data_IF_907598850436
#
_entry.id   IF_907598850436
#
_cell.length_a   1.000
_cell.length_b   1.000
_cell.length_c   1.000
_cell.angle_alpha   90.00
_cell.angle_beta   90.00
_cell.angle_gamma   90.00
#
_symmetry.space_group_name_H-M   'P 1'
#
loop_
_entity.id
_entity.type
_entity.pdbx_description
1 polymer ?
#
# COMPACT_ATOMS: atom_id res chain seq x y z
N UNK A 1 2.35 24.15 -20.95
CA UNK A 1 1.65 23.27 -20.55
C UNK A 1 1.31 23.35 -19.02
N UNK A 2 -0.47 22.61 -18.32
CA UNK A 2 -0.80 22.86 -17.05
C UNK A 2 -0.35 22.13 -16.13
N UNK A 3 0.47 22.32 -14.93
CA UNK A 3 1.34 21.30 -14.15
C UNK A 3 0.36 20.48 -13.77
N UNK A 4 1.08 19.36 -13.32
CA UNK A 4 0.19 18.32 -12.20
C UNK A 4 0.96 19.08 -11.01
N UNK A 5 0.06 18.17 -10.28
CA UNK A 5 0.78 17.95 -8.54
C UNK A 5 1.56 16.85 -8.14
N UNK A 6 2.66 16.64 -7.47
CA UNK A 6 3.33 15.17 -7.25
C UNK A 6 3.57 15.81 -5.20
N UNK A 7 2.33 14.55 -5.29
CA UNK A 7 2.67 14.80 -3.67
C UNK A 7 3.06 13.42 -3.19
N UNK A 8 4.11 13.54 -2.07
CA UNK A 8 4.84 11.98 -1.61
C UNK A 8 4.03 11.72 -0.20
N UNK A 9 3.27 10.90 -0.07
CA UNK A 9 2.68 10.22 0.61
C UNK A 9 3.85 9.66 1.77
N UNK A 10 3.73 10.27 3.29
CA UNK A 10 4.57 9.75 4.24
C UNK A 10 3.87 9.43 5.69
N UNK A 11 3.58 8.30 6.89
CA UNK A 11 3.03 8.51 7.72
C UNK A 11 4.40 7.43 8.81
N UNK A 12 3.75 7.74 10.15
CA UNK A 12 4.82 6.49 10.95
C UNK A 12 3.98 5.89 11.45
N UNK A 13 2.24 5.64 11.26
CA UNK A 13 1.72 4.72 11.10
C UNK A 13 2.00 3.13 10.37
N UNK A 14 2.86 3.36 9.42
CA UNK A 14 3.32 2.06 8.42
C UNK A 14 4.66 2.04 8.73
N UNK A 15 5.61 1.13 8.37
CA UNK A 15 7.17 1.30 8.45
C UNK A 15 7.76 2.53 7.41
N UNK A 16 8.79 2.61 7.99
CA UNK A 16 9.80 3.96 7.55
C UNK A 16 10.09 3.09 6.19
N UNK A 17 10.14 3.90 5.34
CA UNK A 17 10.87 3.70 3.51
C UNK A 17 12.18 2.86 4.33
N UNK A 18 12.76 1.78 3.44
CA UNK A 18 14.33 1.22 3.86
C UNK A 18 15.34 1.30 2.76
N UNK A 19 14.59 2.38 2.05
CA UNK A 19 15.70 2.24 0.41
C UNK A 19 14.68 3.46 -0.25
N UNK A 20 15.81 4.18 -1.22
CA UNK A 20 15.16 4.76 -1.72
C UNK A 20 13.96 5.09 -2.43
N UNK A 21 12.81 4.96 -1.52
CA UNK A 21 11.77 5.04 -2.44
C UNK A 21 10.92 5.81 -1.25
N UNK A 22 9.29 6.22 -1.64
CA UNK A 22 8.47 7.11 -0.55
C UNK A 22 7.20 5.53 -0.23
N UNK A 23 6.37 5.72 0.75
CA UNK A 23 5.32 4.73 1.11
C UNK A 23 4.42 4.86 -0.10
N UNK A 24 4.21 5.85 -0.80
CA UNK A 24 3.15 6.17 -2.00
C UNK A 24 3.54 7.45 -2.84
N UNK A 25 3.12 7.95 -3.65
CA UNK A 25 3.39 8.87 -4.15
C UNK A 25 2.09 8.94 -5.16
N UNK A 26 1.56 10.04 -5.13
CA UNK A 26 0.16 10.69 -5.68
C UNK A 26 0.84 11.25 -6.80
N UNK A 27 0.29 11.44 -8.31
CA UNK A 27 0.23 12.18 -9.47
C UNK A 27 -1.07 12.47 -10.00
N UNK A 28 -1.95 13.72 -9.96
CA UNK A 28 -3.15 14.29 -9.81
C UNK A 28 -3.63 13.58 -9.06
N UNK A 29 -4.55 12.34 -9.62
CA UNK A 29 -5.55 11.39 -8.71
C UNK A 29 -5.22 9.89 -8.60
N UNK A 30 -4.06 9.44 -8.93
CA UNK A 30 -3.51 8.47 -9.32
C UNK A 30 -2.94 8.24 -7.79
N UNK A 31 -2.74 7.22 -7.13
CA UNK A 31 -1.68 6.86 -6.33
C UNK A 31 -1.58 5.92 -6.52
N UNK A 32 -0.09 5.58 -6.35
CA UNK A 32 1.32 4.64 -6.53
C UNK A 32 1.28 4.41 -5.06
N UNK A 33 1.06 2.94 -4.79
CA UNK A 33 1.66 2.12 -3.43
C UNK A 33 2.35 1.37 -3.46
N UNK A 34 3.92 1.55 -2.70
CA UNK A 34 4.45 0.27 -3.16
C UNK A 34 4.71 -0.60 -2.02
N UNK A 35 5.52 -1.68 -2.38
CA UNK A 35 5.03 -3.03 -2.12
C UNK A 35 5.43 -3.07 -0.70
N UNK A 36 4.13 -3.52 0.17
CA UNK A 36 3.76 -3.80 1.36
C UNK A 36 4.23 -5.07 2.06
N UNK A 37 5.34 -5.13 3.00
CA UNK A 37 5.64 -6.23 3.64
C UNK A 37 4.76 -6.37 4.93
N UNK A 38 4.87 -7.61 5.70
CA UNK A 38 4.19 -7.74 6.92
C UNK A 38 5.21 -7.18 8.03
N UNK A 39 5.41 -6.17 8.10
CA UNK A 39 6.67 -5.50 8.99
C UNK A 39 5.34 -3.99 10.02
N UNK A 40 5.92 -4.31 11.44
CA UNK A 40 5.13 -3.70 12.33
C UNK A 40 6.51 -2.33 12.48
N UNK A 41 5.28 -1.35 12.41
CA UNK A 41 5.19 -0.21 11.97
C UNK A 41 6.58 0.60 13.30
N UNK A 42 6.54 -0.09 14.30
CA UNK A 42 7.43 0.52 15.24
C UNK A 42 8.48 -0.22 15.65
N UNK A 43 8.62 -1.11 15.34
CA UNK A 43 9.89 -2.00 15.51
C UNK A 43 10.85 -1.95 14.14
N UNK A 44 9.98 -2.03 12.80
CA UNK A 44 10.40 -2.10 11.30
C UNK A 44 10.69 -3.55 11.38
N UNK A 45 10.45 -4.63 12.27
CA UNK A 45 10.83 -6.25 11.68
C UNK A 45 9.47 -6.89 11.11
N UNK A 46 9.55 -8.07 10.55
CA UNK A 46 8.65 -8.68 10.09
C UNK A 46 7.81 -9.48 11.34
N UNK A 47 6.33 -9.58 11.39
CA UNK A 47 5.91 -10.16 12.15
C UNK A 47 5.69 -11.25 12.44
N UNK A 48 5.68 -12.00 13.58
CA UNK A 48 6.08 -13.58 13.72
C UNK A 48 4.33 -13.95 13.40
N UNK A 49 4.20 -15.40 13.22
CA UNK A 49 3.10 -16.29 12.75
C UNK A 49 2.97 -16.60 11.16
N UNK A 50 3.76 -16.29 10.74
CA UNK A 50 3.78 -16.91 9.59
C UNK A 50 3.14 -16.16 8.20
N UNK A 51 3.23 -16.63 6.73
CA UNK A 51 2.55 -16.13 6.04
C UNK A 51 1.20 -14.72 6.30
N UNK A 52 0.31 -16.04 6.65
CA UNK A 52 -1.00 -14.78 7.63
C UNK A 52 -1.17 -13.91 8.10
N UNK A 53 -0.54 -14.07 9.16
CA UNK A 53 0.33 -12.74 10.17
C UNK A 53 0.90 -11.84 9.27
N UNK A 54 1.53 -12.08 8.41
CA UNK A 54 2.28 -11.52 7.58
C UNK A 54 1.46 -10.29 6.39
N UNK A 55 0.67 -11.30 5.81
CA UNK A 55 -0.20 -10.60 4.89
C UNK A 55 -1.39 -9.83 5.77
N UNK A 56 -1.32 -9.86 7.21
CA UNK A 56 -2.58 -8.84 7.86
C UNK A 56 -1.67 -7.68 8.00
N UNK A 57 -0.79 -8.03 8.32
CA UNK A 57 0.52 -6.41 8.75
C UNK A 57 0.19 -5.76 7.58
N UNK A 58 0.77 -6.34 6.19
CA UNK A 58 1.01 -5.76 5.01
C UNK A 58 -0.24 -4.76 4.32
N UNK A 59 -1.71 -5.66 4.57
CA UNK A 59 -2.88 -4.95 4.33
C UNK A 59 -3.12 -3.72 5.43
N UNK A 60 -2.84 -3.83 7.07
CA UNK A 60 -2.92 -3.16 7.91
C UNK A 60 -1.80 -1.73 7.50
N UNK A 61 -0.58 -1.81 6.62
CA UNK A 61 0.51 -1.09 6.63
C UNK A 61 -0.14 0.19 5.42
N UNK A 62 -0.59 -1.10 4.69
CA UNK A 62 -1.30 -0.19 3.20
C UNK A 62 -2.14 0.04 3.67
N UNK A 63 -3.21 0.18 4.50
CA UNK A 63 -4.82 0.84 5.06
C UNK A 63 -4.06 2.12 5.59
N UNK A 64 -3.05 2.37 6.36
CA UNK A 64 -2.82 3.47 7.38
C UNK A 64 -1.95 4.27 6.01
N UNK A 65 -1.64 4.00 4.45
CA UNK A 65 -0.54 4.45 3.70
C UNK A 65 -1.82 5.04 2.97
N UNK A 66 -3.00 4.53 2.62
CA UNK A 66 -4.43 4.68 2.22
C UNK A 66 -4.50 6.45 3.02
N UNK A 67 -4.85 5.80 4.52
CA UNK A 67 -5.61 6.71 5.35
C UNK A 67 -4.81 8.35 5.09
N UNK A 68 -3.44 8.12 5.23
CA UNK A 68 -2.43 9.49 5.16
C UNK A 68 -2.60 9.61 3.72
N UNK A 69 -2.95 9.10 2.50
CA UNK A 69 -3.67 9.84 1.42
C UNK A 69 -5.21 10.54 1.46
N UNK A 70 -5.51 10.22 2.53
CA UNK A 70 -7.42 10.58 2.70
C UNK A 70 -8.25 9.26 1.39
N UNK A 71 -7.61 8.46 2.10
CA UNK A 71 -8.82 7.09 1.52
C UNK A 71 -8.76 6.13 2.51
N UNK A 72 -9.52 5.20 2.37
CA UNK A 72 -9.68 3.94 2.35
C UNK A 72 -10.10 2.49 1.35
N UNK A 73 -9.47 1.47 2.03
CA UNK A 73 -10.16 0.11 1.35
C UNK A 73 -11.35 0.53 0.47
N UNK A 74 -12.55 1.01 1.21
CA UNK A 74 -13.57 1.06 1.07
C UNK A 74 -14.11 2.15 0.05
N UNK A 75 -13.08 3.04 0.13
CA UNK A 75 -13.28 4.42 -0.88
C UNK A 75 -12.17 4.21 -2.06
N UNK A 76 -11.74 2.68 -2.10
CA UNK A 76 -11.43 3.03 -3.79
C UNK A 76 -11.66 1.38 -4.17
N UNK A 77 -12.24 0.54 -3.45
CA UNK A 77 -12.93 -0.51 -3.97
C UNK A 77 -14.44 -1.25 -3.23
N UNK A 78 -15.14 -0.50 -3.13
CA UNK A 78 -16.50 -0.56 -2.75
C UNK A 78 -17.04 -1.21 -2.98
N UNK A 79 -17.84 -1.58 -4.68
CA UNK A 79 -18.69 -2.80 -5.20
C UNK A 79 -17.78 -3.82 -5.64
N UNK A 80 -16.66 -3.79 -6.66
CA UNK A 80 -16.01 -4.51 -7.00
C UNK A 80 -14.56 -4.86 -6.83
N UNK A 81 -14.21 -5.81 -6.42
CA UNK A 81 -12.97 -6.29 -5.60
C UNK A 81 -11.74 -5.80 -6.73
N UNK A 82 -10.55 -5.43 -6.22
CA UNK A 82 -9.47 -5.20 -7.15
C UNK A 82 -8.80 -6.23 -8.29
N UNK A 83 -8.29 -5.30 -9.61
CA UNK A 83 -8.19 -6.12 -10.18
C UNK A 83 -6.41 -7.04 -9.58
N UNK A 84 -6.50 -7.61 -10.03
CA UNK A 84 -4.94 -9.12 -9.31
C UNK A 84 -4.49 -9.46 -9.92
N UNK A 85 -3.01 -9.41 -9.76
CA UNK A 85 -2.16 -10.46 -10.33
C UNK A 85 -1.27 -10.83 -9.07
N UNK A 86 -1.32 -12.34 -8.80
CA UNK A 86 -0.86 -13.23 -8.17
C UNK A 86 0.23 -14.42 -8.44
N UNK A 87 1.52 -13.98 -7.93
CA UNK A 87 2.52 -15.10 -8.20
C UNK A 87 3.48 -15.73 -7.41
N UNK A 88 3.72 -16.65 -7.20
CA UNK A 88 5.53 -16.68 -6.07
C UNK A 88 6.62 -16.30 -7.06
N UNK A 89 7.06 -15.51 -5.94
CA UNK A 89 8.48 -14.95 -6.25
C UNK A 89 10.19 -15.74 -5.66
N UNK A 90 11.25 -15.73 -6.06
CA UNK A 90 12.03 -16.77 -5.50
C UNK A 90 12.70 -16.59 -4.30
N UNK A 91 12.58 -14.77 -4.09
CA UNK A 91 12.85 -14.33 -2.84
C UNK A 91 11.91 -12.94 -2.73
N UNK A 92 11.98 -12.22 -0.89
CA UNK A 92 11.23 -11.27 -1.23
C UNK A 92 12.09 -10.21 -0.10
N UNK A 93 12.36 -8.83 0.01
CA UNK A 93 12.79 -8.13 0.90
C UNK A 93 12.45 -9.12 2.34
N UNK A 94 14.11 -8.89 3.24
CA UNK A 94 14.35 -9.15 4.33
C UNK A 94 13.61 -10.42 4.60
N UNK A 95 13.45 -11.76 3.76
CA UNK A 95 12.96 -13.30 3.87
C UNK A 95 11.10 -12.67 4.17
N UNK A 96 10.79 -11.82 3.67
CA UNK A 96 9.17 -11.47 3.82
C UNK A 96 8.70 -13.05 2.89
N UNK A 97 7.30 -13.57 3.11
CA UNK A 97 6.49 -14.09 2.83
C UNK A 97 5.60 -13.81 1.92
N UNK A 98 5.05 -12.28 2.19
CA UNK A 98 3.98 -12.00 1.48
C UNK A 98 4.56 -10.42 1.24
N UNK A 99 4.59 -9.87 -0.31
CA UNK A 99 4.29 -8.66 -0.15
C UNK A 99 3.04 -8.11 -1.33
N UNK A 100 2.74 -6.95 -0.97
CA UNK A 100 1.38 -6.53 -1.83
C UNK A 100 1.25 -5.04 -1.88
N UNK A 101 1.46 -4.58 -3.20
CA UNK A 101 1.69 -3.19 -3.77
C UNK A 101 0.03 -3.20 -4.48
N UNK A 102 -0.01 -1.77 -4.72
CA UNK A 102 -1.41 -1.45 -5.15
C UNK A 102 -1.29 -0.05 -6.15
N UNK A 103 -2.50 0.07 -6.81
CA UNK A 103 -2.69 1.45 -7.28
C UNK A 103 -3.97 1.75 -6.84
N UNK A 104 -4.37 3.26 -6.48
CA UNK A 104 -5.60 3.62 -5.91
C UNK A 104 -5.39 4.82 -6.72
N UNK A 105 -7.29 5.31 -7.06
CA UNK A 105 -7.55 6.54 -7.54
C UNK A 105 -8.06 6.92 -6.34
N UNK A 106 -8.35 8.56 -6.41
CA UNK A 106 -8.30 9.22 -4.92
C UNK A 106 -9.71 10.10 -5.80
N UNK A 107 -10.55 10.71 -4.73
CA UNK A 107 -11.48 11.57 -5.24
C UNK A 107 -13.03 10.84 -4.67
N UNK A 108 -14.57 11.54 -5.24
CA UNK A 108 -15.47 10.72 -5.07
C UNK A 108 -15.56 9.52 -6.12
N UNK A 109 -15.65 8.17 -5.93
CA UNK A 109 -15.53 6.97 -7.14
C UNK A 109 -17.16 6.65 -6.85
N UNK A 110 -17.65 6.90 -8.10
CA UNK A 110 -18.87 6.14 -8.07
C UNK A 110 -18.81 5.04 -8.95
N UNK A 111 -19.81 3.95 -8.61
CA UNK A 111 -19.31 2.23 -9.32
C UNK A 111 -20.52 2.63 -10.07
N UNK A 112 -20.54 2.34 -11.33
CA UNK A 112 -21.34 1.99 -12.29
C UNK A 112 -21.13 0.30 -13.11
N UNK A 113 -22.34 -0.22 -12.70
CA UNK A 113 -22.41 -1.38 -12.82
C UNK A 113 -23.44 -1.19 -14.51
#
# INVERSE_FOLDING_TARGET
MASLIRRIVSTTKAPAAIGPYSQAVVVDRTMYISGQLGMDPASGQLVEGGVQAQTRQALVNMGEILKAAGCSYENVFSTNYPARAAYQVAALPRGGLVEIEAVAVLGPLTDVS
#
